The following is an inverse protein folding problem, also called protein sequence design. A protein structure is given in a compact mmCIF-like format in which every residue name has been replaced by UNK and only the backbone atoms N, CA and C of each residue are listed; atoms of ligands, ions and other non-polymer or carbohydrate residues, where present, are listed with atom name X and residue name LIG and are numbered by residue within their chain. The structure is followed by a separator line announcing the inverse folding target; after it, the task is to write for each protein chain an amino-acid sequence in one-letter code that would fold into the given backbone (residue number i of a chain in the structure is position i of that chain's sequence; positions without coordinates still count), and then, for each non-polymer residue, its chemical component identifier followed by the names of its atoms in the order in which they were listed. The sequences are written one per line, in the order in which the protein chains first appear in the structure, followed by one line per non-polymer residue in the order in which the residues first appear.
data_IF_504771617858
#
_entry.id   IF_504771617858
#
_cell.length_a   1.000
_cell.length_b   1.000
_cell.length_c   1.000
_cell.angle_alpha   90.00
_cell.angle_beta   90.00
_cell.angle_gamma   90.00
#
_symmetry.space_group_name_H-M   'P 1'
#
loop_
_entity.id
_entity.type
_entity.pdbx_description
1 polymer ?
#
# COMPACT_ATOMS: atom_id res chain seq x y z
N UNK A 1 -2.92 18.90 0.21
CA UNK A 1 -3.79 18.06 -1.12
C UNK A 1 -2.98 17.36 -1.15
N UNK A 2 -3.48 16.29 -0.57
CA UNK A 2 -2.38 15.21 -0.86
C UNK A 2 -2.99 13.70 -1.83
N UNK A 3 -2.64 12.99 -2.33
CA UNK A 3 -2.54 11.99 -3.09
C UNK A 3 -2.04 10.28 -2.72
N UNK A 4 -2.46 9.50 -3.30
CA UNK A 4 -1.91 8.00 -2.58
C UNK A 4 -1.11 7.57 -4.02
N UNK A 5 -0.18 6.84 -3.72
CA UNK A 5 0.84 6.05 -4.36
C UNK A 5 0.76 4.51 -3.67
N UNK A 6 -0.70 4.09 -3.58
CA UNK A 6 -1.26 2.78 -3.28
C UNK A 6 -2.05 1.48 -3.66
N UNK A 7 -2.09 0.41 -3.84
CA UNK A 7 -0.42 0.32 -4.60
C UNK A 7 0.20 -0.12 -5.25
N UNK A 8 2.02 0.49 -4.85
CA UNK A 8 3.19 0.05 -5.70
C UNK A 8 3.24 -1.24 -5.74
N UNK A 9 3.76 -1.15 -6.99
CA UNK A 9 4.23 -3.34 -7.35
C UNK A 9 5.49 -2.78 -7.91
N UNK A 10 6.31 -3.69 -7.11
CA UNK A 10 7.83 -3.93 -7.25
C UNK A 10 8.48 -4.45 -8.76
N UNK A 11 9.17 -3.72 -9.03
CA UNK A 11 9.59 -4.11 -10.96
C UNK A 11 8.83 -4.02 -11.52
N UNK A 12 7.52 -3.20 -11.58
CA UNK A 12 6.09 -3.42 -12.26
C UNK A 12 5.67 -1.44 -12.81
N UNK A 13 5.06 -1.19 -11.87
CA UNK A 13 4.38 -0.29 -11.30
C UNK A 13 5.76 1.39 -11.03
N UNK A 14 6.41 0.66 -10.28
CA UNK A 14 7.58 1.31 -9.30
C UNK A 14 8.82 1.92 -10.36
N UNK A 15 8.86 1.77 -11.66
CA UNK A 15 10.17 2.63 -12.73
C UNK A 15 10.68 3.99 -12.45
N UNK A 16 11.40 4.36 -12.70
CA UNK A 16 11.80 5.75 -12.58
C UNK A 16 10.97 6.52 -13.19
N UNK A 17 10.84 6.50 -14.68
CA UNK A 17 9.93 7.11 -15.70
C UNK A 17 8.45 7.08 -14.71
N UNK A 18 8.30 5.95 -14.56
CA UNK A 18 6.72 6.05 -14.16
C UNK A 18 6.19 6.91 -12.80
N UNK A 19 7.54 6.69 -12.04
CA UNK A 19 7.42 7.31 -11.07
C UNK A 19 7.89 8.97 -10.88
N UNK A 20 8.11 9.49 -11.84
CA UNK A 20 8.43 10.66 -12.16
C UNK A 20 7.21 11.84 -12.99
N UNK A 21 6.68 10.68 -14.07
CA UNK A 21 5.17 10.96 -14.56
C UNK A 21 4.46 11.58 -13.40
N UNK A 22 4.19 10.53 -12.82
CA UNK A 22 3.44 10.31 -11.43
C UNK A 22 3.34 11.59 -10.70
N UNK A 23 4.33 12.29 -10.21
CA UNK A 23 5.14 13.05 -9.52
C UNK A 23 4.72 14.52 -10.54
N UNK A 24 5.15 14.51 -11.39
CA UNK A 24 4.15 15.94 -11.91
C UNK A 24 3.09 16.26 -12.69
N UNK A 25 2.49 14.75 -12.55
CA UNK A 25 0.75 14.91 -12.83
C UNK A 25 0.58 15.41 -11.09
N UNK A 26 1.13 14.76 -9.96
CA UNK A 26 0.35 15.55 -9.06
C UNK A 26 0.74 16.73 -8.43
N UNK A 27 2.30 17.21 -8.54
CA UNK A 27 2.40 18.87 -8.68
C UNK A 27 1.62 19.59 -9.86
N UNK A 28 1.12 19.19 -10.74
CA UNK A 28 0.06 20.30 -11.84
C UNK A 28 -1.20 20.39 -10.82
N UNK A 29 -1.87 19.50 -10.28
CA UNK A 29 -2.85 19.46 -9.37
C UNK A 29 -2.54 19.98 -8.16
N UNK A 30 -1.51 21.16 -7.61
CA UNK A 30 -1.08 21.37 -6.45
C UNK A 30 -1.35 20.51 -5.42
N UNK A 31 -0.84 19.23 -5.32
CA UNK A 31 -0.42 18.12 -4.23
C UNK A 31 1.03 18.66 -3.70
N UNK A 32 0.78 18.68 -2.23
CA UNK A 32 2.15 18.32 -1.52
C UNK A 32 2.39 17.63 -0.87
N UNK A 33 1.43 16.37 -0.73
CA UNK A 33 1.81 15.23 0.00
C UNK A 33 1.36 13.69 -0.46
N UNK A 34 2.49 12.90 -1.25
CA UNK A 34 2.25 11.25 -1.53
C UNK A 34 2.31 10.41 -0.02
N UNK A 35 1.37 9.86 -0.09
CA UNK A 35 1.08 8.38 0.78
C UNK A 35 1.73 7.77 -0.38
N UNK A 36 2.89 6.90 0.37
CA UNK A 36 3.04 5.66 -0.42
C UNK A 36 3.08 4.46 0.60
N UNK A 37 2.86 3.13 -0.37
CA UNK A 37 2.83 1.91 0.05
C UNK A 37 2.91 1.16 -1.29
N UNK A 38 3.97 -0.08 -1.26
CA UNK A 38 3.58 -1.29 -1.74
C UNK A 38 3.31 -2.67 -2.10
N UNK A 39 2.69 -3.37 -2.21
CA UNK A 39 1.51 -4.17 -2.33
C UNK A 39 1.98 -4.63 -1.22
N UNK A 40 1.59 -5.47 -0.23
CA UNK A 40 1.75 -6.56 0.71
C UNK A 40 0.52 -7.18 0.29
N UNK A 41 1.34 -9.04 0.07
CA UNK A 41 0.82 -9.90 0.08
C UNK A 41 -0.62 -11.06 1.40
N UNK A 42 -1.55 -10.66 0.95
CA UNK A 42 -2.25 -12.46 2.14
C UNK A 42 -2.35 -12.91 0.64
N UNK A 43 -2.91 -14.17 1.63
CA UNK A 43 -2.77 -15.63 0.74
C UNK A 43 -4.04 -15.40 -0.31
N UNK A 44 -5.13 -14.29 -0.14
CA UNK A 44 -6.33 -14.57 -1.26
C UNK A 44 -5.81 -13.38 -2.34
N UNK A 45 -4.80 -12.71 -1.79
CA UNK A 45 -4.27 -11.83 -3.15
C UNK A 45 -3.11 -12.16 -3.87
N UNK A 46 -2.59 -13.42 -3.20
CA UNK A 46 -1.64 -14.48 -4.55
C UNK A 46 -2.27 -15.11 -4.78
N UNK A 47 -3.63 -16.06 -4.22
CA UNK A 47 -4.35 -16.63 -5.06
C UNK A 47 -5.30 -16.21 -6.53
N UNK A 48 -5.71 -14.67 -5.87
CA UNK A 48 -6.63 -13.78 -6.84
C UNK A 48 -5.75 -13.88 -7.85
N UNK A 49 -4.15 -13.05 -7.79
CA UNK A 49 -3.39 -12.80 -9.25
C UNK A 49 -2.98 -14.07 -10.25
N UNK A 50 -2.85 -15.37 -9.23
CA UNK A 50 -2.65 -16.65 -9.82
C UNK A 50 -4.09 -17.16 -10.70
N UNK A 51 -5.10 -16.58 -10.74
CA UNK A 51 -6.47 -17.14 -11.12
C UNK A 51 -6.69 -16.09 -12.14
N UNK A 52 -6.54 -14.86 -11.93
CA UNK A 52 -7.43 -13.88 -12.69
C UNK A 52 -6.00 -13.24 -13.85
N UNK A 53 -4.67 -13.58 -13.38
CA UNK A 53 -3.88 -12.91 -14.04
C UNK A 53 -3.38 -14.03 -15.71
N UNK A 54 -3.69 -13.78 -16.71
CA UNK A 54 -3.17 -14.91 -17.70
C UNK A 54 -1.99 -14.84 -17.60
N UNK A 55 -1.12 -13.71 -17.65
CA UNK A 55 0.32 -13.56 -18.12
C UNK A 55 1.02 -14.24 -16.38
N UNK A 56 1.24 -15.42 -16.72
CA UNK A 56 2.17 -16.69 -15.74
C UNK A 56 3.58 -15.37 -15.13
N UNK A 57 3.70 -14.91 -16.27
CA UNK A 57 5.55 -14.38 -16.49
C UNK A 57 5.04 -12.98 -15.67
N UNK A 58 4.09 -12.46 -15.67
CA UNK A 58 4.03 -11.24 -14.87
C UNK A 58 3.40 -11.38 -13.18
N UNK A 59 2.77 -12.29 -13.20
CA UNK A 59 2.38 -12.90 -12.44
C UNK A 59 3.43 -13.30 -11.47
N UNK A 60 4.39 -14.04 -11.85
CA UNK A 60 5.86 -14.60 -11.11
C UNK A 60 6.49 -13.26 -10.95
N UNK A 61 7.10 -12.28 -11.78
CA UNK A 61 7.34 -11.07 -11.25
C UNK A 61 7.16 -10.75 -10.23
N UNK A 62 5.46 -10.40 -9.98
CA UNK A 62 4.93 -9.61 -8.75
C UNK A 62 5.42 -10.50 -7.63
N UNK A 63 4.81 -11.66 -7.71
CA UNK A 63 4.95 -12.69 -6.31
C UNK A 63 6.64 -13.39 -6.09
N UNK A 64 7.48 -13.32 -6.75
CA UNK A 64 8.63 -13.53 -6.32
C UNK A 64 9.40 -12.54 -5.20
N UNK A 65 9.31 -11.71 -5.14
CA UNK A 65 10.29 -10.79 -4.84
C UNK A 65 9.47 -10.77 -2.73
N UNK A 66 8.54 -10.96 -2.68
CA UNK A 66 7.81 -11.68 -1.62
C UNK A 66 8.04 -13.03 -0.93
N UNK A 67 9.07 -13.75 -1.74
CA UNK A 67 9.74 -15.01 -1.12
C UNK A 67 10.28 -15.33 0.29
N UNK A 68 10.94 -13.94 0.28
CA UNK A 68 11.46 -13.57 1.66
C UNK A 68 11.09 -12.08 2.20
N UNK A 69 10.22 -12.62 1.99
CA UNK A 69 9.17 -10.89 2.62
C UNK A 69 9.11 -10.95 3.94
N UNK A 70 8.70 -9.74 4.68
CA UNK A 70 8.32 -9.70 5.94
C UNK A 70 7.18 -9.30 6.72
N UNK A 71 6.93 -10.71 7.33
CA UNK A 71 5.74 -10.28 7.89
C UNK A 71 5.45 -9.57 8.97
N UNK A 72 4.16 -8.52 9.20
CA UNK A 72 3.75 -7.63 9.87
C UNK A 72 2.77 -7.73 10.23
N UNK A 73 1.79 -7.44 11.33
CA UNK A 73 1.17 -7.40 11.79
C UNK A 73 0.14 -5.75 11.69
N UNK A 74 -1.24 -5.42 11.51
CA UNK A 74 -1.29 -3.92 11.38
C UNK A 74 -2.09 -3.93 12.74
N UNK A 75 -1.80 -2.34 13.35
CA UNK A 75 -2.11 -2.02 14.43
C UNK A 75 -3.51 -2.44 14.67
N UNK A 76 -3.99 -3.21 15.94
CA UNK A 76 -5.41 -3.09 16.05
C UNK A 76 -5.93 -4.63 15.88
N UNK A 77 -4.56 -5.58 15.56
CA UNK A 77 -4.76 -7.07 16.21
C UNK A 77 -5.54 -8.14 15.12
N UNK A 78 -6.44 -7.19 13.91
CA UNK A 78 -7.29 -7.88 13.21
C UNK A 78 -6.32 -7.91 11.86
N UNK A 79 -5.59 -8.75 11.63
CA UNK A 79 -4.61 -8.72 10.33
C UNK A 79 -3.60 -8.54 10.08
N UNK A 80 -2.58 -8.73 8.86
CA UNK A 80 -1.44 -8.59 8.53
C UNK A 80 -0.81 -8.87 6.96
N UNK A 81 0.09 -9.56 6.74
CA UNK A 81 0.82 -9.40 5.57
C UNK A 81 2.03 -9.74 5.02
N UNK A 82 2.41 -10.55 4.21
CA UNK A 82 3.99 -10.13 4.06
C UNK A 82 4.44 -8.68 2.70
N UNK A 83 5.28 -8.30 3.89
CA UNK A 83 5.69 -7.34 3.03
C UNK A 83 6.56 -7.81 1.99
N UNK A 84 7.06 -6.71 1.00
CA UNK A 84 8.36 -6.53 0.42
C UNK A 84 9.87 -7.38 1.79
N UNK A 85 10.57 -7.37 1.14
CA UNK A 85 12.00 -7.43 2.19
C UNK A 85 12.28 -5.96 2.47
N UNK A 86 13.06 -6.01 3.82
CA UNK A 86 13.24 -4.65 4.38
C UNK A 86 14.15 -3.93 3.76
N UNK A 87 15.32 -4.44 3.14
CA UNK A 87 16.33 -3.50 2.36
C UNK A 87 15.65 -3.06 0.84
N UNK A 88 14.92 -3.97 0.62
CA UNK A 88 13.78 -3.40 -0.69
C UNK A 88 13.07 -2.40 -0.56
N UNK A 89 12.23 -2.16 0.41
CA UNK A 89 11.48 -1.17 0.74
C UNK A 89 12.50 0.00 1.19
N UNK A 90 13.54 0.06 1.64
CA UNK A 90 14.39 1.34 2.34
C UNK A 90 14.50 1.64 0.92
N UNK A 91 15.56 1.28 0.53
CA UNK A 91 16.16 1.76 -0.77
C UNK A 91 14.93 2.34 -1.89
N UNK A 92 14.11 1.71 -2.01
CA UNK A 92 12.64 1.87 -2.86
C UNK A 92 11.89 3.47 -2.53
N UNK A 93 11.59 3.46 -1.01
CA UNK A 93 11.16 4.50 -0.60
C UNK A 93 12.37 5.90 -0.80
N UNK A 94 13.46 5.59 -0.40
CA UNK A 94 14.97 6.58 -0.40
C UNK A 94 14.78 7.08 -1.72
N UNK A 95 14.62 6.20 -2.23
CA UNK A 95 14.69 6.70 -4.28
C UNK A 95 13.15 7.52 -4.60
N UNK A 96 12.08 7.18 -4.22
CA UNK A 96 10.87 7.67 -4.31
C UNK A 96 10.98 9.02 -3.02
N UNK A 97 11.75 9.52 -2.65
CA UNK A 97 11.87 10.36 -1.66
C UNK A 97 12.68 11.33 -2.39
N UNK A 98 14.05 10.67 -3.31
CA UNK A 98 14.85 11.99 -4.22
C UNK A 98 14.01 12.15 -5.29
N UNK A 99 13.24 11.82 -5.74
CA UNK A 99 12.52 11.60 -7.17
C UNK A 99 10.82 12.82 -6.94
N UNK A 100 10.88 12.32 -5.68
CA UNK A 100 9.79 13.42 -5.20
C UNK A 100 9.85 15.14 -4.79
N UNK A 101 11.35 15.10 -3.89
CA UNK A 101 11.72 16.68 -3.77
C UNK A 101 12.12 17.39 -4.92
N UNK A 102 12.75 16.78 -6.17
CA UNK A 102 12.72 17.44 -7.66
C UNK A 102 11.67 18.18 -8.00
N UNK A 103 10.48 17.38 -7.32
CA UNK A 103 9.12 18.14 -7.91
C UNK A 103 8.10 19.06 -6.74
N UNK A 104 9.07 19.28 -5.33
CA UNK A 104 8.25 19.84 -4.17
C UNK A 104 7.77 18.98 -3.45
N UNK A 105 7.43 17.74 -3.53
CA UNK A 105 6.74 16.95 -2.88
C UNK A 105 7.21 15.92 -2.12
N UNK A 106 6.67 15.85 -0.86
CA UNK A 106 6.58 15.06 0.11
C UNK A 106 6.14 13.47 0.51
N UNK A 107 7.16 12.84 0.79
CA UNK A 107 6.45 11.12 0.84
C UNK A 107 6.13 10.63 2.12
N UNK A 108 4.87 9.91 2.09
CA UNK A 108 4.48 9.59 4.10
C UNK A 108 4.32 8.00 3.90
N UNK A 109 5.25 7.27 4.29
CA UNK A 109 5.05 6.08 4.47
C UNK A 109 4.36 5.72 5.68
N UNK A 110 3.24 4.60 5.50
CA UNK A 110 2.52 4.18 6.51
C UNK A 110 3.34 3.34 7.65
N UNK A 111 3.37 3.84 8.54
CA UNK A 111 4.28 3.00 10.07
C UNK A 111 3.51 1.67 10.30
N UNK A 112 2.46 1.63 9.89
CA UNK A 112 1.31 0.37 10.08
C UNK A 112 1.56 -0.43 9.83
N UNK A 113 2.01 -0.71 8.12
CA UNK A 113 2.31 -1.53 7.28
C UNK A 113 4.11 -1.43 7.23
N UNK A 114 4.76 -0.50 7.41
CA UNK A 114 6.20 -0.63 7.17
C UNK A 114 7.16 -0.27 9.07
N UNK A 115 6.36 -1.48 10.30
CA UNK A 115 6.95 -1.02 11.25
C UNK A 115 8.75 -0.62 11.67
N UNK A 116 9.44 -1.53 10.79
CA UNK A 116 10.73 -1.58 10.44
C UNK A 116 11.30 -0.70 9.89
N UNK A 117 10.70 -0.23 8.76
CA UNK A 117 11.49 1.22 8.06
C UNK A 117 10.81 2.53 7.84
N UNK A 118 9.57 2.48 8.93
CA UNK A 118 8.86 3.92 8.80
C UNK A 118 7.60 3.65 10.54
N UNK A 119 8.21 4.81 11.34
CA UNK A 119 7.52 5.05 12.73
C UNK A 119 6.21 6.08 12.47
N UNK A 120 6.42 6.67 11.19
CA UNK A 120 5.21 7.56 10.67
C UNK A 120 3.66 7.21 10.29
N UNK A 121 2.73 8.30 10.20
CA UNK A 121 1.82 8.19 9.75
C UNK A 121 1.52 8.40 8.51
N UNK A 122 0.88 8.05 7.83
CA UNK A 122 0.23 8.40 5.98
C UNK A 122 -0.29 9.36 5.38
N UNK A 123 -0.95 9.75 7.07
CA UNK A 123 -2.02 11.27 6.81
C UNK A 123 -2.61 11.54 6.12
N UNK A 124 -3.10 10.25 5.42
CA UNK A 124 -4.20 10.51 4.35
C UNK A 124 -5.67 9.42 4.68
N UNK A 125 -5.50 8.69 6.01
CA UNK A 125 -6.91 8.61 6.92
C UNK A 125 -7.34 9.81 7.30
N UNK A 126 -8.46 10.02 6.71
CA UNK A 126 -9.33 11.15 6.91
C UNK A 126 -8.97 10.99 9.02
N UNK A 127 -8.61 12.56 9.42
CA UNK A 127 -9.15 12.70 10.80
C UNK A 127 -10.84 12.83 10.88
N UNK A 128 -11.52 11.60 11.54
CA UNK A 128 -13.05 11.85 12.04
C UNK A 128 -13.22 12.97 12.57
N UNK A 129 -13.84 13.95 11.78
CA UNK A 129 -14.23 14.90 12.13
C UNK A 129 -15.65 14.05 13.41
N UNK A 130 -15.54 14.79 15.02
CA UNK A 130 -16.25 14.33 16.02
C UNK A 130 -17.42 13.80 15.71
N UNK A 131 -18.05 14.06 14.73
CA UNK A 131 -19.63 13.56 14.31
C UNK A 131 -19.23 12.15 13.15
N UNK A 132 -18.18 11.44 13.19
CA UNK A 132 -17.63 10.10 12.23
C UNK A 132 -17.69 8.95 13.11
N UNK A 133 -18.04 9.19 14.52
CA UNK A 133 -17.69 8.23 15.19
C UNK A 133 -18.76 7.71 15.52
N UNK A 134 -19.98 7.77 15.81
CA UNK A 134 -21.45 8.26 15.43
C UNK A 134 -22.31 6.91 14.58
N UNK A 135 -21.40 6.68 13.72
CA UNK A 135 -21.52 6.22 12.16
C UNK A 135 -21.53 4.56 12.56
N UNK A 136 -20.11 4.54 12.90
CA UNK A 136 -18.94 3.45 13.21
C UNK A 136 -19.95 2.11 13.58
N UNK A 137 -20.58 2.41 14.93
CA UNK A 137 -20.94 2.02 16.08
C UNK A 137 -22.55 1.19 15.40
N UNK A 138 -23.51 1.67 14.56
CA UNK A 138 -24.18 1.25 14.27
C UNK A 138 -24.55 0.57 12.94
N UNK A 139 -23.13 0.31 12.14
CA UNK A 139 -23.41 -0.80 11.20
C UNK A 139 -22.25 -1.95 11.20
N UNK A 140 -22.09 -2.32 12.61
CA UNK A 140 -21.30 -3.65 12.76
C UNK A 140 -22.27 -4.73 13.75
N UNK A 141 -23.98 -4.47 12.94
CA UNK A 141 -24.47 -5.33 13.40
C UNK A 141 -25.14 -6.35 12.09
N UNK A 142 -24.33 -6.11 11.35
CA UNK A 142 -25.28 -5.95 9.83
C UNK A 142 -24.52 -6.86 8.51
N UNK A 143 -23.16 -7.42 9.00
CA UNK A 143 -22.78 -8.60 7.60
C UNK A 143 -22.05 -9.56 8.88
N UNK A 144 -22.86 -10.92 9.54
CA UNK A 144 -21.95 -11.92 9.65
C UNK A 144 -21.87 -12.79 7.70
N UNK A 145 -20.82 -12.75 7.90
CA UNK A 145 -20.62 -13.43 6.64
C UNK A 145 -20.68 -14.98 6.94
N UNK A 146 -21.86 -15.26 5.81
CA UNK A 146 -22.14 -16.75 6.52
C UNK A 146 -21.20 -17.48 5.02
N UNK A 147 -20.83 -18.95 5.57
CA UNK A 147 -19.94 -20.17 4.47
C UNK A 147 -20.75 -20.45 3.55
N UNK A 148 -20.08 -20.63 2.24
CA UNK A 148 -20.98 -21.28 1.47
C UNK A 148 -21.14 -23.28 2.10
N UNK A 149 -22.64 -23.31 1.20
CA UNK A 149 -22.31 -25.02 1.91
C UNK A 149 -21.71 -25.93 1.21
N UNK A 150 -20.94 -26.75 1.81
CA UNK A 150 -20.35 -27.67 1.48
C UNK A 150 -20.55 -28.72 0.20
N UNK A 151 -20.54 -29.16 -0.57
CA UNK A 151 -21.54 -30.28 -1.58
C UNK A 151 -20.69 -31.30 -1.18
#
# INVERSE_FOLDING_TARGET
MGCRADPLIHGVTDGDANLAAFMAACRERGVTDVAASYLFIRPAIAASLKWHVADGSLVERILAPYAEGVRFALRGGAGGGLALPEAIRRAAFERMERLAADHGLQIHVCGCKNPDVASGRCHLVREGSEGDVERRTQSRTGLLWEAPPSA
#
